data_IF_425404120383
#
_entry.id   IF_425404120383
#
_cell.length_a   1.000
_cell.length_b   1.000
_cell.length_c   1.000
_cell.angle_alpha   90.00
_cell.angle_beta   90.00
_cell.angle_gamma   90.00
#
_symmetry.space_group_name_H-M   'P 1'
#
loop_
_entity.id
_entity.type
_entity.pdbx_description
1 polymer ?
#
# COMPACT_ATOMS: atom_id res chain seq x y z
N UNK A 1 9.01 -11.30 -3.83
CA UNK A 1 10.26 -10.80 -3.30
C UNK A 1 9.86 -9.41 -2.49
N UNK A 2 9.76 -8.75 -3.24
CA UNK A 2 9.13 -7.13 -2.87
C UNK A 2 8.16 -6.87 -1.50
N UNK A 3 7.63 -7.96 -1.53
CA UNK A 3 6.36 -7.88 -0.36
C UNK A 3 7.28 -8.41 1.37
N UNK A 4 7.98 -9.15 0.99
CA UNK A 4 8.74 -10.03 1.97
C UNK A 4 10.12 -8.79 2.42
N UNK A 5 10.80 -8.25 1.19
CA UNK A 5 11.71 -6.82 2.15
C UNK A 5 10.98 -6.13 2.56
N UNK A 6 9.53 -5.42 2.11
CA UNK A 6 8.90 -4.90 2.75
C UNK A 6 8.35 -5.11 4.15
N UNK A 7 7.95 -6.21 4.64
CA UNK A 7 7.84 -7.06 5.69
C UNK A 7 8.97 -6.80 6.99
N UNK A 8 10.48 -7.33 6.13
CA UNK A 8 11.39 -7.11 7.00
C UNK A 8 11.44 -5.43 7.71
N UNK A 9 11.51 -4.52 6.18
CA UNK A 9 11.65 -3.45 6.41
C UNK A 9 10.80 -2.53 7.83
N UNK A 10 9.53 -2.53 7.85
CA UNK A 10 8.43 -2.72 8.23
C UNK A 10 8.90 -2.87 9.69
N UNK A 11 9.51 -4.19 9.97
CA UNK A 11 9.13 -4.96 10.90
C UNK A 11 10.89 -4.28 12.02
N UNK A 12 11.92 -4.52 11.14
CA UNK A 12 12.67 -3.36 11.79
C UNK A 12 12.42 -2.31 12.57
N UNK A 13 11.76 -0.98 11.56
CA UNK A 13 11.51 -0.03 11.72
C UNK A 13 10.83 -0.23 13.25
N UNK A 14 9.63 -0.81 13.04
CA UNK A 14 8.88 -1.58 14.41
C UNK A 14 9.73 -1.13 15.28
N UNK A 15 10.72 -1.68 15.57
CA UNK A 15 11.97 -2.31 16.76
C UNK A 15 12.77 -1.35 16.91
N UNK A 16 12.84 -0.11 16.27
CA UNK A 16 13.13 1.06 16.53
C UNK A 16 14.44 1.44 15.36
N UNK A 17 14.68 0.32 14.79
CA UNK A 17 16.22 0.46 13.53
C UNK A 17 15.78 1.33 12.45
N UNK A 18 17.08 1.56 12.09
CA UNK A 18 16.79 2.54 10.65
C UNK A 18 17.33 1.87 9.49
N UNK A 19 16.18 1.28 8.46
CA UNK A 19 16.36 0.36 7.56
C UNK A 19 15.78 1.06 5.99
N UNK A 20 15.86 2.40 6.22
CA UNK A 20 15.02 3.20 5.08
C UNK A 20 12.94 2.92 4.96
N UNK A 21 12.80 3.48 3.87
CA UNK A 21 11.29 3.02 3.85
C UNK A 21 11.37 1.83 3.34
N UNK A 22 9.82 1.51 4.17
CA UNK A 22 9.36 0.25 3.53
C UNK A 22 8.62 0.04 2.42
N UNK A 23 9.38 0.04 1.32
CA UNK A 23 9.57 0.12 -0.16
C UNK A 23 9.20 -0.86 -0.79
N UNK A 24 10.24 -1.95 0.11
CA UNK A 24 10.52 -3.41 -0.59
C UNK A 24 11.41 -4.06 -1.65
N UNK A 25 12.79 -2.71 -1.81
CA UNK A 25 13.79 -2.52 -2.03
C UNK A 25 15.08 -2.60 -1.34
N UNK A 26 15.59 -3.87 -1.60
CA UNK A 26 17.06 -3.91 -0.92
C UNK A 26 17.98 -2.90 -1.38
N UNK A 27 18.93 -2.47 -0.47
CA UNK A 27 19.60 -1.25 -0.29
C UNK A 27 20.22 -1.05 0.82
N UNK A 28 21.84 -0.22 1.03
CA UNK A 28 22.55 -0.10 1.63
C UNK A 28 22.14 0.04 2.97
N UNK A 29 20.62 0.94 2.86
CA UNK A 29 20.02 1.10 4.41
C UNK A 29 19.05 0.16 5.31
N UNK A 30 18.91 -0.57 4.31
CA UNK A 30 18.17 -1.99 4.74
C UNK A 30 19.06 -2.64 4.83
N UNK A 31 20.01 -3.21 4.23
CA UNK A 31 21.32 -3.93 4.62
C UNK A 31 21.75 -3.90 6.31
N UNK A 32 22.17 -2.48 6.09
CA UNK A 32 22.37 -1.78 7.40
C UNK A 32 21.56 -1.59 8.33
N UNK A 33 20.73 -1.16 8.72
CA UNK A 33 19.58 -1.43 9.32
C UNK A 33 19.42 -2.94 10.03
N UNK A 34 19.20 -3.80 9.46
CA UNK A 34 18.69 -5.52 9.71
C UNK A 34 20.34 -5.42 10.29
N UNK A 35 21.59 -5.28 10.09
CA UNK A 35 22.96 -5.78 10.51
C UNK A 35 22.18 -4.80 12.29
N UNK A 36 22.09 -3.75 12.04
CA UNK A 36 21.82 -3.17 13.66
C UNK A 36 21.01 -3.82 14.21
N UNK A 37 19.95 -4.08 13.51
CA UNK A 37 19.15 -5.32 14.37
C UNK A 37 19.58 -6.22 15.02
N UNK A 38 20.34 -7.16 14.28
CA UNK A 38 20.51 -8.28 14.69
C UNK A 38 21.75 -8.08 15.27
N UNK A 39 22.65 -6.82 15.54
CA UNK A 39 23.57 -6.98 16.35
C UNK A 39 22.81 -6.32 17.91
N UNK A 40 21.71 -5.65 17.93
CA UNK A 40 20.83 -5.21 18.86
C UNK A 40 19.63 -6.03 19.54
N UNK A 41 20.04 -7.19 18.93
CA UNK A 41 18.46 -7.89 19.14
C UNK A 41 18.21 -9.10 20.55
N UNK A 42 18.84 -8.75 21.60
CA UNK A 42 19.04 -9.12 22.63
C UNK A 42 17.74 -8.43 23.23
N UNK A 43 16.71 -9.54 24.26
CA UNK A 43 15.51 -8.99 24.78
C UNK A 43 14.41 -8.38 23.76
N UNK A 44 14.08 -8.65 22.58
CA UNK A 44 13.13 -8.20 21.02
C UNK A 44 12.14 -9.58 21.22
N UNK A 45 11.16 -8.96 21.37
CA UNK A 45 9.88 -9.37 21.10
C UNK A 45 8.71 -8.85 21.00
N UNK A 46 7.65 -9.92 20.18
CA UNK A 46 6.05 -9.25 19.80
C UNK A 46 6.44 -9.60 18.34
N UNK A 47 5.18 -8.76 17.69
CA UNK A 47 4.82 -8.81 16.19
C UNK A 47 5.45 -8.30 15.90
N UNK A 48 6.30 -8.04 15.29
CA UNK A 48 7.66 -7.45 14.46
C UNK A 48 8.67 -8.78 14.45
N UNK A 49 9.00 -9.36 15.44
CA UNK A 49 9.57 -10.32 15.49
C UNK A 49 9.13 -11.77 14.78
N UNK A 50 8.04 -11.53 14.81
CA UNK A 50 6.73 -12.59 14.20
C UNK A 50 7.02 -12.44 13.01
N UNK A 51 6.84 -11.47 12.11
CA UNK A 51 6.82 -10.93 11.29
C UNK A 51 8.20 -10.79 10.19
N UNK A 52 9.23 -10.53 10.82
CA UNK A 52 10.45 -11.01 10.76
C UNK A 52 10.86 -12.75 9.92
N UNK A 53 10.15 -13.49 10.87
CA UNK A 53 9.99 -14.92 10.93
C UNK A 53 9.14 -14.95 9.63
N UNK A 54 8.23 -14.53 9.34
CA UNK A 54 7.36 -14.86 8.52
C UNK A 54 7.67 -14.12 7.09
N UNK A 55 8.54 -12.90 6.79
CA UNK A 55 8.81 -12.78 5.86
C UNK A 55 10.33 -13.68 5.10
N UNK A 56 11.00 -14.53 6.14
CA UNK A 56 12.22 -15.59 5.62
C UNK A 56 11.68 -16.89 5.70
N UNK A 57 10.18 -17.14 6.27
CA UNK A 57 9.92 -18.23 5.60
C UNK A 57 9.22 -17.89 4.05
N UNK A 58 8.67 -17.10 3.89
CA UNK A 58 7.98 -16.47 2.09
C UNK A 58 9.47 -16.48 1.32
N UNK A 59 10.75 -15.91 1.58
CA UNK A 59 12.22 -16.07 1.46
C UNK A 59 12.51 -17.46 1.07
N UNK A 60 12.27 -17.76 1.50
CA UNK A 60 12.93 -19.47 1.68
C UNK A 60 14.17 -19.67 2.71
N UNK A 61 13.93 -19.10 3.86
CA UNK A 61 15.31 -19.17 4.37
C UNK A 61 15.14 -19.63 5.84
N UNK A 62 13.57 -19.76 6.35
CA UNK A 62 12.91 -20.21 6.70
C UNK A 62 12.36 -21.10 6.76
N UNK A 63 11.83 -22.40 7.70
CA UNK A 63 11.06 -23.49 7.17
C UNK A 63 9.52 -23.31 7.71
N UNK A 64 8.46 -23.33 7.12
CA UNK A 64 7.38 -23.21 7.24
C UNK A 64 7.09 -23.96 8.84
N UNK A 65 6.57 -23.42 9.89
CA UNK A 65 6.27 -23.62 11.16
C UNK A 65 5.73 -22.70 12.22
N UNK A 66 5.76 -23.30 13.55
CA UNK A 66 5.20 -22.24 14.42
C UNK A 66 6.31 -21.24 14.47
N UNK A 67 5.88 -19.81 14.51
CA UNK A 67 6.49 -18.32 13.98
C UNK A 67 6.79 -17.87 16.37
N UNK A 68 8.20 -18.37 16.68
CA UNK A 68 8.11 -17.49 17.91
C UNK A 68 7.85 -15.88 18.07
N UNK A 69 7.15 -15.70 18.66
CA UNK A 69 7.46 -13.66 18.95
C UNK A 69 8.70 -13.15 19.85
N UNK A 70 9.19 -14.53 20.17
CA UNK A 70 10.90 -13.72 20.86
C UNK A 70 11.68 -14.26 19.82
N UNK A 71 12.90 -13.16 19.35
CA UNK A 71 13.95 -13.45 19.03
C UNK A 71 14.57 -15.04 19.06
N UNK A 72 15.18 -15.59 18.20
CA UNK A 72 15.19 -17.35 18.04
C UNK A 72 16.80 -16.97 17.68
N UNK A 73 17.58 -18.23 18.01
CA UNK A 73 19.43 -18.33 17.31
C UNK A 73 18.44 -18.42 15.68
N UNK A 74 17.70 -19.66 15.39
CA UNK A 74 17.28 -19.53 14.30
C UNK A 74 16.79 -18.54 13.53
N UNK A 75 16.30 -17.52 14.14
CA UNK A 75 15.44 -15.94 13.19
C UNK A 75 16.95 -15.40 13.23
N UNK A 76 17.68 -15.34 14.04
CA UNK A 76 19.12 -14.53 13.89
C UNK A 76 19.96 -15.05 12.76
N UNK A 77 20.08 -16.68 13.01
CA UNK A 77 21.33 -17.23 11.82
C UNK A 77 20.31 -17.02 10.53
N UNK A 78 19.02 -17.04 10.35
CA UNK A 78 18.24 -17.09 8.87
C UNK A 78 18.19 -15.48 8.20
N UNK A 79 18.24 -14.72 9.25
CA UNK A 79 18.58 -13.25 9.00
C UNK A 79 19.49 -12.89 8.21
N UNK A 80 20.40 -13.65 9.08
CA UNK A 80 21.95 -13.17 8.87
C UNK A 80 22.40 -13.67 7.01
N UNK A 81 21.81 -14.91 6.75
CA UNK A 81 21.82 -15.48 5.46
C UNK A 81 21.13 -14.84 4.60
N UNK A 82 19.94 -14.33 4.78
CA UNK A 82 19.24 -12.96 4.07
C UNK A 82 19.97 -12.02 3.63
N UNK A 83 20.74 -11.31 4.44
CA UNK A 83 21.57 -10.58 4.67
C UNK A 83 23.12 -10.56 3.98
N UNK A 84 23.49 -11.62 3.70
CA UNK A 84 24.67 -12.56 3.44
C UNK A 84 24.31 -12.22 1.30
N UNK A 85 23.11 -12.72 1.73
CA UNK A 85 22.50 -12.85 0.10
C UNK A 85 22.24 -11.54 -0.60
N UNK A 86 22.28 -10.58 0.08
CA UNK A 86 21.83 -9.36 -0.24
C UNK A 86 20.27 -9.00 -0.72
N UNK A 87 19.60 -9.77 0.13
CA UNK A 87 17.69 -9.88 0.12
C UNK A 87 17.17 -10.64 -0.77
N UNK A 88 18.54 -11.44 -1.63
CA UNK A 88 17.87 -12.06 -2.94
C UNK A 88 17.43 -13.57 -1.81
N UNK A 89 16.13 -14.37 -2.80
CA UNK A 89 15.55 -15.44 -2.09
C UNK A 89 16.31 -16.62 -2.18
N UNK A 90 16.41 -17.57 -1.34
CA UNK A 90 16.85 -19.28 -1.78
C UNK A 90 15.99 -19.68 -3.03
N UNK A 91 17.46 -20.34 -3.25
CA UNK A 91 16.78 -21.37 -4.71
C UNK A 91 15.28 -21.79 -4.42
N UNK A 92 14.07 -22.42 -4.74
CA UNK A 92 13.20 -23.10 -4.67
C UNK A 92 11.86 -22.44 -3.47
N UNK A 93 12.07 -21.24 -3.01
CA UNK A 93 11.08 -20.40 -2.54
C UNK A 93 10.30 -20.20 -2.84
N UNK A 94 8.95 -20.43 -3.20
CA UNK A 94 7.93 -20.15 -3.94
C UNK A 94 7.35 -18.82 -3.66
N UNK A 95 8.01 -18.02 -4.28
CA UNK A 95 7.70 -16.77 -4.41
C UNK A 95 6.44 -16.54 -5.88
N UNK A 96 5.51 -15.62 -5.45
CA UNK A 96 4.53 -15.34 -6.32
C UNK A 96 5.07 -14.53 -7.26
N UNK A 97 5.26 -14.48 -8.36
CA UNK A 97 6.44 -14.13 -9.25
C UNK A 97 5.14 -12.96 -9.95
N UNK A 98 5.09 -11.71 -9.12
CA UNK A 98 4.58 -10.47 -9.38
C UNK A 98 5.65 -9.80 -10.60
N UNK A 99 5.56 -9.87 -11.71
CA UNK A 99 6.63 -9.84 -12.80
C UNK A 99 6.04 -8.21 -12.94
N UNK A 100 6.14 -7.44 -12.67
CA UNK A 100 6.41 -5.69 -13.02
C UNK A 100 7.94 -5.71 -13.67
N UNK A 101 8.13 -4.85 -14.73
CA UNK A 101 9.27 -4.78 -15.44
C UNK A 101 10.21 -3.49 -14.81
N UNK A 102 11.56 -3.70 -14.69
CA UNK A 102 12.18 -2.96 -14.17
C UNK A 102 12.25 -1.29 -14.60
N UNK A 103 11.64 0.00 -12.93
CA UNK A 103 11.95 1.17 -13.72
C UNK A 103 13.02 1.68 -13.87
N UNK A 104 13.70 1.97 -14.59
CA UNK A 104 14.98 2.84 -14.40
C UNK A 104 15.06 3.52 -12.96
N UNK A 105 16.81 3.53 -12.41
CA UNK A 105 17.02 4.22 -11.24
C UNK A 105 15.84 5.80 -11.63
N UNK A 106 15.02 6.20 -10.47
CA UNK A 106 15.16 8.04 -10.48
C UNK A 106 16.16 8.65 -9.58
N UNK A 107 16.33 9.42 -10.87
CA UNK A 107 16.92 10.54 -9.69
C UNK A 107 16.23 11.64 -9.71
N UNK A 108 16.36 12.55 -9.05
CA UNK A 108 15.93 13.04 -8.71
C UNK A 108 15.19 14.65 -9.60
N UNK A 109 14.33 14.24 -10.10
CA UNK A 109 14.15 15.53 -11.38
C UNK A 109 13.12 16.59 -10.43
N UNK A 110 14.22 17.79 -10.50
CA UNK A 110 13.20 18.72 -10.54
C UNK A 110 12.37 18.57 -11.65
N UNK A 111 10.80 18.61 -11.19
CA UNK A 111 9.62 18.76 -12.71
C UNK A 111 8.65 17.75 -12.81
N UNK A 112 8.85 16.83 -11.28
CA UNK A 112 7.04 15.86 -11.06
C UNK A 112 5.94 16.15 -11.45
N UNK A 113 5.37 16.51 -12.82
CA UNK A 113 4.24 16.94 -13.48
C UNK A 113 3.64 16.09 -13.99
N UNK A 114 2.21 15.57 -13.51
CA UNK A 114 1.28 14.51 -14.10
C UNK A 114 0.21 15.56 -14.58
N UNK A 115 -0.34 15.52 -15.90
CA UNK A 115 -1.06 16.33 -16.48
C UNK A 115 -2.68 15.41 -16.98
N UNK A 116 -3.62 15.73 -17.04
CA UNK A 116 -4.83 15.10 -16.95
C UNK A 116 -5.83 15.38 -18.20
N UNK A 117 -6.48 14.86 -19.30
CA UNK A 117 -6.96 15.47 -20.07
C UNK A 117 -6.76 16.46 -20.96
N UNK A 118 -6.73 16.66 -22.20
CA UNK A 118 -6.76 17.80 -23.01
C UNK A 118 -6.10 18.90 -22.83
N UNK A 119 -7.20 19.36 -21.77
CA UNK A 119 -6.88 20.65 -21.18
C UNK A 119 -5.25 20.66 -20.25
N UNK A 120 -5.00 19.70 -19.64
CA UNK A 120 -3.53 19.55 -19.35
C UNK A 120 -3.61 19.76 -17.85
N UNK A 121 -4.92 19.54 -16.84
CA UNK A 121 -5.21 19.72 -15.61
C UNK A 121 -3.90 19.12 -14.93
N UNK A 122 -3.28 19.90 -14.05
CA UNK A 122 -2.10 19.43 -13.47
C UNK A 122 -2.98 18.51 -12.23
N UNK A 123 -2.03 17.19 -11.98
CA UNK A 123 -2.63 16.54 -10.94
C UNK A 123 -2.19 17.01 -9.13
N UNK A 124 -2.81 17.37 -8.77
CA UNK A 124 -2.78 18.19 -7.06
C UNK A 124 -3.69 17.56 -6.03
N UNK A 125 -4.63 16.42 -6.47
CA UNK A 125 -5.64 16.36 -5.62
C UNK A 125 -5.39 14.77 -5.26
N UNK A 126 -5.25 14.02 -4.07
CA UNK A 126 -5.57 12.60 -4.16
C UNK A 126 -7.34 12.86 -3.02
N UNK A 127 -7.93 11.89 -3.65
CA UNK A 127 -9.24 11.76 -2.92
C UNK A 127 -9.30 9.85 -2.57
N UNK A 128 -9.65 9.84 -1.31
CA UNK A 128 -9.87 8.48 -0.77
C UNK A 128 -11.22 8.18 -0.90
N UNK A 129 -11.67 6.50 -1.81
CA UNK A 129 -13.40 6.76 -1.46
C UNK A 129 -13.37 5.42 -0.53
N UNK A 130 -14.87 5.19 -0.71
CA UNK A 130 -14.91 3.46 -0.39
C UNK A 130 -16.11 3.01 -1.46
N UNK A 131 -15.95 1.97 -1.65
CA UNK A 131 -16.95 0.93 -2.71
C UNK A 131 -18.51 1.34 -1.74
N UNK A 132 -18.56 1.36 -0.89
CA UNK A 132 -20.24 1.12 0.16
C UNK A 132 -20.54 -0.10 0.12
N UNK A 133 -20.12 -0.97 0.20
CA UNK A 133 -21.08 -1.86 -0.12
C UNK A 133 -21.52 -3.11 1.17
N UNK A 134 -22.32 -3.66 0.82
CA UNK A 134 -22.75 -4.20 2.35
C UNK A 134 -20.73 -5.08 3.34
N UNK A 135 -21.48 -5.32 4.52
CA UNK A 135 -20.72 -6.45 5.29
C UNK A 135 -19.78 -7.77 4.50
N UNK A 136 -20.38 -8.70 3.83
CA UNK A 136 -20.55 -9.59 3.13
C UNK A 136 -20.51 -9.37 1.67
N UNK A 137 -20.41 -8.53 1.23
CA UNK A 137 -20.31 -8.48 0.06
C UNK A 137 -19.14 -8.82 -0.73
N UNK A 138 -17.76 -8.75 -0.36
CA UNK A 138 -16.30 -9.23 -0.72
C UNK A 138 -16.20 -10.42 -0.42
N UNK A 139 -16.83 -11.46 0.59
CA UNK A 139 -16.57 -12.32 0.87
C UNK A 139 -17.07 -13.69 -0.33
N UNK A 140 -16.18 -14.76 -0.70
CA UNK A 140 -16.08 -15.82 -1.20
C UNK A 140 -15.96 -14.61 -3.38
N UNK A 141 -15.55 -13.90 -3.08
CA UNK A 141 -15.21 -13.35 -4.62
C UNK A 141 -13.36 -13.24 -4.54
N UNK A 142 -13.21 -13.15 -5.86
CA UNK A 142 -11.67 -12.72 -6.15
C UNK A 142 -11.45 -11.03 -6.04
N UNK A 143 -10.43 -10.76 -5.70
CA UNK A 143 -10.39 -9.24 -6.53
C UNK A 143 -11.19 -9.15 -7.00
N UNK A 144 -10.57 -9.68 -8.38
CA UNK A 144 -11.02 -9.63 -9.86
C UNK A 144 -12.48 -9.64 -10.47
N UNK A 145 -12.98 -10.32 -9.64
CA UNK A 145 -14.94 -10.94 -9.79
C UNK A 145 -14.93 -9.28 -9.22
N UNK A 146 -14.89 -8.45 -7.62
CA UNK A 146 -14.74 -7.68 -7.13
C UNK A 146 -14.68 -6.08 -7.97
N UNK A 147 -13.66 -6.19 -8.60
CA UNK A 147 -13.40 -5.34 -9.65
C UNK A 147 -14.33 -4.97 -10.63
N UNK A 148 -14.42 -6.20 -11.48
CA UNK A 148 -15.23 -6.41 -12.39
C UNK A 148 -16.81 -6.48 -12.21
N UNK A 149 -17.21 -6.35 -11.18
CA UNK A 149 -18.83 -5.78 -10.84
C UNK A 149 -19.03 -4.27 -10.66
N UNK A 150 -17.89 -3.86 -9.67
CA UNK A 150 -17.71 -2.30 -9.73
C UNK A 150 -17.88 -1.50 -10.57
N UNK A 151 -17.27 -2.29 -11.71
CA UNK A 151 -17.02 -1.50 -12.78
C UNK A 151 -18.41 -1.51 -13.74
N UNK A 152 -19.23 -2.90 -13.84
CA UNK A 152 -20.20 -2.89 -14.03
C UNK A 152 -20.93 -1.89 -13.60
N UNK A 153 -21.02 -1.90 -12.55
CA UNK A 153 -22.26 -0.87 -11.74
C UNK A 153 -22.03 0.51 -12.22
N UNK A 154 -20.73 0.70 -12.47
CA UNK A 154 -20.60 2.06 -13.48
C UNK A 154 -21.07 2.27 -14.54
N UNK A 155 -20.47 1.22 -15.29
CA UNK A 155 -20.90 0.98 -16.73
C UNK A 155 -22.51 1.13 -17.10
N UNK A 156 -23.68 0.54 -16.09
CA UNK A 156 -24.77 0.51 -15.83
C UNK A 156 -25.31 1.98 -15.70
N UNK A 157 -24.35 2.85 -14.80
CA UNK A 157 -24.70 4.16 -15.20
C UNK A 157 -24.00 5.17 -16.23
N UNK A 158 -24.07 4.49 -17.02
CA UNK A 158 -23.85 5.46 -18.78
C UNK A 158 -22.39 5.89 -18.53
N UNK A 159 -21.39 5.37 -17.92
CA UNK A 159 -19.90 5.60 -17.75
C UNK A 159 -19.03 4.41 -18.84
N UNK A 160 -18.26 5.43 -18.81
CA UNK A 160 -17.04 4.50 -20.35
C UNK A 160 -16.66 3.50 -19.92
N UNK A 161 -16.29 3.98 -18.37
CA UNK A 161 -15.39 2.65 -17.38
C UNK A 161 -15.87 3.05 -15.95
N UNK A 162 -14.75 2.21 -14.74
CA UNK A 162 -14.94 2.53 -13.88
C UNK A 162 -13.97 4.06 -13.66
N UNK A 163 -14.65 4.48 -12.41
CA UNK A 163 -14.68 6.02 -11.97
C UNK A 163 -13.38 6.26 -11.45
N UNK A 164 -12.95 5.13 -10.92
CA UNK A 164 -12.04 5.39 -9.84
C UNK A 164 -10.58 5.00 -10.71
N UNK A 165 -9.18 5.54 -10.44
CA UNK A 165 -7.85 5.35 -10.48
C UNK A 165 -7.20 4.02 -10.60
N UNK A 166 -8.07 3.54 -8.97
CA UNK A 166 -8.17 2.21 -9.03
C UNK A 166 -8.74 1.33 -7.58
N UNK A 167 -8.68 0.22 -7.29
CA UNK A 167 -9.69 -0.32 -5.67
C UNK A 167 -8.74 -0.73 -5.61
N UNK A 168 -8.59 -0.90 -4.23
CA UNK A 168 -7.97 -1.68 -2.85
C UNK A 168 -8.66 -2.72 -1.92
N UNK A 169 -8.14 -3.69 -2.16
CA UNK A 169 -9.21 -5.00 -1.77
C UNK A 169 -8.92 -5.41 0.04
N UNK A 170 -9.96 -5.90 0.73
CA UNK A 170 -9.05 -6.51 1.78
C UNK A 170 -8.00 -7.13 2.18
N UNK A 171 -7.58 -7.67 1.21
CA UNK A 171 -5.98 -8.20 1.31
C UNK A 171 -4.87 -7.78 0.88
N UNK A 172 -5.33 -6.19 0.62
CA UNK A 172 -4.13 -5.23 0.44
C UNK A 172 -3.72 -5.34 -1.02
N UNK A 173 -4.23 -6.38 -2.24
CA UNK A 173 -3.91 -6.21 -3.69
C UNK A 173 -4.74 -4.72 -4.27
N UNK A 174 -4.42 -3.99 -4.83
CA UNK A 174 -4.39 -2.50 -5.82
C UNK A 174 -4.93 -3.37 -7.11
N UNK A 175 -6.21 -2.96 -7.73
CA UNK A 175 -6.50 -3.28 -9.21
C UNK A 175 -6.63 -1.97 -9.82
N UNK A 176 -5.78 -1.48 -10.77
CA UNK A 176 -5.63 -0.18 -11.43
C UNK A 176 -7.15 -0.18 -12.21
N UNK A 177 -7.47 0.91 -12.32
CA UNK A 177 -8.94 1.48 -13.29
C UNK A 177 -8.33 2.49 -14.33
N UNK A 178 -8.86 4.10 -14.40
CA UNK A 178 -8.21 4.75 -15.19
C UNK A 178 -7.00 4.94 -14.97
N UNK A 179 -5.97 4.89 -16.30
CA UNK A 179 -4.86 5.88 -16.34
C UNK A 179 -4.84 6.65 -15.36
N UNK A 180 -3.46 7.27 -14.42
CA UNK A 180 -3.59 8.71 -13.70
C UNK A 180 -3.35 9.47 -14.58
N UNK A 181 -3.47 9.71 -16.09
CA UNK A 181 -3.20 10.82 -16.90
C UNK A 181 -4.63 10.55 -17.89
N UNK A 182 -5.77 10.33 -17.45
CA UNK A 182 -7.20 10.07 -18.01
C UNK A 182 -7.87 11.08 -16.45
N UNK A 183 -8.70 11.78 -17.13
CA UNK A 183 -9.98 12.38 -16.24
C UNK A 183 -10.65 11.28 -15.42
N UNK A 184 -10.62 10.98 -13.90
CA UNK A 184 -11.59 10.23 -13.74
C UNK A 184 -13.13 10.65 -13.11
N UNK A 185 -14.00 9.32 -12.65
CA UNK A 185 -15.64 10.23 -12.82
C UNK A 185 -15.81 9.60 -11.09
N UNK A 186 -15.26 10.28 -10.02
CA UNK A 186 -15.33 9.50 -8.81
C UNK A 186 -15.57 11.12 -7.63
N UNK A 187 -15.58 12.09 -7.78
CA UNK A 187 -16.30 13.21 -7.43
C UNK A 187 -16.20 14.39 -7.89
N UNK A 188 -17.66 14.73 -8.50
CA UNK A 188 -18.46 15.98 -9.35
C UNK A 188 -17.71 16.98 -8.71
N UNK A 189 -17.45 17.42 -9.50
CA UNK A 189 -16.30 19.00 -9.66
C UNK A 189 -15.53 19.33 -9.78
N UNK A 190 -14.27 17.82 -8.98
CA UNK A 190 -13.39 17.76 -8.99
C UNK A 190 -12.56 16.49 -9.67
N UNK A 191 -13.50 16.41 -10.41
CA UNK A 191 -12.41 14.72 -11.76
C UNK A 191 -11.25 15.24 -11.73
N UNK A 192 -11.16 16.25 -12.40
CA UNK A 192 -9.51 16.35 -13.15
C UNK A 192 -8.48 16.98 -12.22
N UNK A 193 -7.51 16.91 -12.62
CA UNK A 193 -6.83 17.33 -11.63
C UNK A 193 -6.27 16.78 -10.05
N UNK A 194 -6.92 15.24 -10.26
CA UNK A 194 -6.99 14.81 -9.12
C UNK A 194 -6.85 13.22 -9.34
N UNK A 195 -6.59 12.46 -8.19
CA UNK A 195 -6.46 10.76 -8.43
C UNK A 195 -7.39 10.22 -7.23
N UNK A 196 -8.25 9.20 -7.97
CA UNK A 196 -9.58 9.07 -6.79
C UNK A 196 -9.38 7.64 -6.62
N UNK A 197 -9.09 6.68 -5.48
CA UNK A 197 -8.41 5.47 -5.09
C UNK A 197 -9.67 5.13 -4.07
N UNK A 198 -11.00 3.44 -4.91
CA UNK A 198 -12.11 3.50 -3.59
C UNK A 198 -11.22 2.02 -2.90
N UNK A 199 -11.70 1.99 -1.48
CA UNK A 199 -11.17 1.09 -0.70
C UNK A 199 -12.63 -0.14 -0.80
N UNK A 200 -12.25 -1.31 -0.69
CA UNK A 200 -13.51 -2.41 -0.55
C UNK A 200 -13.63 -2.47 0.99
N UNK A 201 -14.66 -1.62 2.10
CA UNK A 201 -14.51 -2.25 3.13
C UNK A 201 -15.16 -3.63 3.55
N UNK A 202 -14.22 -3.90 4.60
CA UNK A 202 -14.98 -4.96 5.47
C UNK A 202 -16.17 -5.39 5.90
N UNK A 203 -16.67 -4.36 6.94
CA UNK A 203 -17.89 -4.00 7.44
C UNK A 203 -18.96 -2.51 6.65
N UNK A 204 -20.08 -2.68 6.40
CA UNK A 204 -20.81 -1.63 6.19
C UNK A 204 -20.50 -0.30 6.76
N UNK A 205 -20.63 0.74 5.83
CA UNK A 205 -20.16 1.85 6.69
C UNK A 205 -21.98 2.50 7.18
N UNK A 206 -22.34 2.67 7.84
CA UNK A 206 -23.45 3.37 8.38
C UNK A 206 -23.20 4.55 9.65
N UNK A 207 -22.36 4.72 9.47
CA UNK A 207 -21.52 6.04 10.36
C UNK A 207 -19.91 6.46 10.12
N UNK A 208 -20.09 7.74 10.68
CA UNK A 208 -18.33 8.30 10.44
C UNK A 208 -17.40 7.06 11.85
N UNK A 209 -15.85 7.20 11.40
CA UNK A 209 -15.69 6.29 12.71
C UNK A 209 -14.13 6.24 12.40
N UNK A 210 -13.36 5.47 12.10
CA UNK A 210 -12.02 5.21 12.16
C UNK A 210 -11.87 4.30 11.42
N UNK A 211 -10.63 4.44 10.59
CA UNK A 211 -10.17 3.71 9.25
C UNK A 211 -9.92 2.46 9.83
N UNK A 212 -9.93 1.90 10.66
CA UNK A 212 -9.75 0.32 11.46
C UNK A 212 -11.07 -0.20 11.48
N UNK A 213 -12.21 0.64 11.43
CA UNK A 213 -13.44 0.33 12.03
C UNK A 213 -13.83 -0.60 10.56
N UNK A 214 -13.47 -0.16 9.50
CA UNK A 214 -14.08 -0.79 8.37
C UNK A 214 -13.34 -1.20 7.28
N UNK A 215 -11.90 -1.13 7.77
CA UNK A 215 -11.13 -1.59 6.55
C UNK A 215 -9.65 -2.19 7.32
N UNK A 216 -9.05 -3.53 6.35
CA UNK A 216 -7.98 -3.89 7.34
C UNK A 216 -6.86 -3.25 7.22
N UNK A 217 -5.71 -3.56 7.91
CA UNK A 217 -4.35 -2.94 7.88
C UNK A 217 -4.10 -3.23 6.66
N UNK A 218 -4.38 -4.08 5.64
CA UNK A 218 -3.30 -4.71 4.72
C UNK A 218 -4.12 -3.63 3.20
N UNK A 219 -5.50 -3.50 3.29
CA UNK A 219 -5.88 -2.06 2.55
C UNK A 219 -5.40 -0.56 3.14
N UNK A 220 -4.90 -0.27 4.36
CA UNK A 220 -4.89 1.03 4.68
C UNK A 220 -3.40 1.15 4.33
N UNK A 221 -2.27 0.21 4.43
CA UNK A 221 -1.24 0.53 4.18
C UNK A 221 -0.63 0.50 2.66
N UNK A 222 -1.95 -0.46 1.60
CA UNK A 222 -1.77 -0.23 0.23
C UNK A 222 -1.86 0.95 -0.04
N UNK A 223 -3.16 1.77 0.47
CA UNK A 223 -3.94 2.90 0.51
C UNK A 223 -2.16 4.45 0.60
N UNK A 224 -1.36 3.99 1.56
CA UNK A 224 -0.68 4.61 1.89
C UNK A 224 0.72 4.41 0.91
N UNK A 225 0.64 3.49 0.65
CA UNK A 225 1.60 2.99 -0.67
C UNK A 225 1.30 3.68 -1.47
N UNK A 226 0.22 3.83 -2.21
CA UNK A 226 -0.70 4.62 -3.19
C UNK A 226 0.01 6.07 -3.44
N UNK A 227 -0.71 6.45 -2.16
CA UNK A 227 -0.24 8.01 -2.11
C UNK A 227 0.84 8.60 -2.06
N UNK A 228 1.45 7.77 -1.62
CA UNK A 228 3.20 8.02 -1.75
C UNK A 228 3.69 8.21 -2.99
N UNK A 229 3.15 7.26 -3.75
CA UNK A 229 3.85 7.08 -5.34
C UNK A 229 3.23 8.21 -6.04
N UNK A 230 2.40 8.39 -5.43
CA UNK A 230 1.63 9.54 -6.23
C UNK A 230 2.25 11.01 -5.80
N UNK A 231 2.57 11.23 -4.76
CA UNK A 231 3.27 12.15 -4.35
C UNK A 231 4.60 12.43 -4.85
N UNK A 232 5.45 11.40 -4.58
CA UNK A 232 6.30 11.06 -5.66
C UNK A 232 6.66 11.65 -7.03
N UNK A 233 5.54 11.05 -7.78
CA UNK A 233 5.27 11.51 -9.08
C UNK A 233 4.62 13.17 -9.73
N UNK A 234 3.72 13.58 -9.07
CA UNK A 234 3.00 14.88 -9.25
C UNK A 234 2.73 15.39 -7.92
N UNK A 235 2.69 16.84 -7.79
CA UNK A 235 2.81 17.27 -7.02
C UNK A 235 1.63 17.98 -6.61
N UNK A 236 1.28 16.42 -5.90
CA UNK A 236 0.24 16.48 -4.90
C UNK A 236 -0.21 17.49 -3.60
N UNK A 237 -0.63 18.44 -3.35
CA UNK A 237 -0.93 19.23 -2.16
C UNK A 237 -1.96 19.33 -1.42
N UNK A 238 -3.07 18.03 -1.28
CA UNK A 238 -4.23 18.14 -1.05
C UNK A 238 -4.50 16.40 -1.07
N UNK A 239 -4.78 15.75 0.29
CA UNK A 239 -4.49 14.59 0.46
C UNK A 239 -6.46 14.42 1.25
N UNK A 240 -7.26 13.55 0.31
CA UNK A 240 -8.62 14.58 1.15
C UNK A 240 -9.68 13.03 1.11
N UNK A 241 -10.66 13.17 1.85
CA UNK A 241 -12.02 12.33 1.66
C UNK A 241 -13.00 12.58 0.36
N UNK A 242 -13.98 11.82 0.73
CA UNK A 242 -15.60 12.62 -0.63
C UNK A 242 -16.16 12.57 0.32
N UNK A 243 -16.17 12.95 1.37
CA UNK A 243 -17.15 13.76 2.50
C UNK A 243 -16.74 15.08 2.55
N UNK A 244 -15.40 15.58 1.99
CA UNK A 244 -15.31 17.01 2.35
C UNK A 244 -15.49 17.66 1.17
N UNK A 245 -16.16 17.00 -0.17
CA UNK A 245 -16.49 17.78 -1.54
C UNK A 245 -17.63 17.34 -1.42
N UNK A 246 -18.87 16.48 -0.59
CA UNK A 246 -20.42 16.31 -0.80
C UNK A 246 -20.45 15.50 0.66
N UNK A 247 -22.02 15.98 1.14
CA UNK A 247 -22.50 15.09 2.36
C UNK A 247 -22.93 13.98 2.35
N UNK A 248 -21.76 13.37 2.33
CA UNK A 248 -21.84 11.81 2.58
C UNK A 248 -20.94 10.95 3.49
N UNK A 249 -20.58 9.78 4.01
CA UNK A 249 -20.21 9.10 4.81
C UNK A 249 -18.50 8.76 4.01
N UNK A 250 -18.78 9.02 2.71
CA UNK A 250 -17.35 8.40 1.88
C UNK A 250 -16.02 9.25 2.75
N UNK A 251 -14.83 8.52 2.83
CA UNK A 251 -14.39 6.87 2.75
C UNK A 251 -14.93 6.53 3.94
N UNK A 252 -15.69 6.87 5.46
CA UNK A 252 -16.20 5.80 6.34
C UNK A 252 -15.44 6.71 7.47
N UNK A 253 -14.42 7.75 7.48
CA UNK A 253 -13.59 7.97 8.00
C UNK A 253 -13.14 9.64 8.02
N UNK A 254 -12.99 10.44 8.47
CA UNK A 254 -12.55 11.37 7.89
C UNK A 254 -10.67 11.48 7.75
N UNK A 255 -10.15 12.26 7.02
CA UNK A 255 -9.73 11.73 6.19
C UNK A 255 -8.51 13.26 6.84
N UNK A 256 -7.16 12.91 7.86
CA UNK A 256 -6.40 13.51 8.21
C UNK A 256 -5.14 13.52 7.78
N UNK A 257 -4.31 14.79 6.44
CA UNK A 257 -3.34 14.28 5.29
C UNK A 257 -2.53 13.55 6.46
N UNK A 258 -1.70 14.04 7.20
CA UNK A 258 -0.38 13.86 8.16
C UNK A 258 -0.50 12.23 8.64
N UNK A 259 -2.17 11.33 8.37
CA UNK A 259 -2.20 10.23 8.57
C UNK A 259 -1.74 9.23 7.59
N UNK A 260 -1.81 10.09 6.74
CA UNK A 260 -1.87 9.25 5.00
C UNK A 260 -0.26 9.72 4.08
N UNK A 261 -0.41 10.93 4.16
CA UNK A 261 1.26 11.47 3.78
C UNK A 261 2.48 10.78 3.87
N UNK A 262 3.17 10.53 2.95
CA UNK A 262 4.57 10.31 3.49
C UNK A 262 5.16 10.98 4.00
N UNK A 263 6.05 10.88 4.94
CA UNK A 263 7.03 11.59 5.63
C UNK A 263 7.56 12.86 4.61
N UNK A 264 8.12 13.98 5.38
CA UNK A 264 8.21 15.42 4.78
C UNK A 264 7.26 15.90 3.01
N UNK A 265 6.33 15.23 3.44
CA UNK A 265 5.10 15.60 2.24
C UNK A 265 4.75 17.17 3.38
N UNK A 266 4.71 17.90 1.83
CA UNK A 266 4.48 19.44 2.33
C UNK A 266 3.16 20.31 1.18
N UNK A 267 1.70 20.31 2.12
CA UNK A 267 0.91 20.69 1.42
C UNK A 267 0.75 22.08 0.64
#
# INVERSE_FOLDING_TARGET
>A
MRQEIRLLQAAASALGFTVGPADGLWGPKTRAGLEALRDAHQGRWGDPVLQIGRALIDLGYLTEGPLSRAWTPELDRTLGELIAADGLPRSGAVIEATTQPASPPLRPGHGNRLFQGRAGHLVRLFVLHTTATPTSWWQGKTNAQMFAEIRRWHMDKGWRDIGYHGVIFPDGEIIEGRPWGEIGAHVVGHNAGSLGYSMVPIRTITRMGRAEDFYTEATLSAMRGVIARACARTPITRIAGHNEFAAKLCPGFVVTPEDWAPAGWAA
#
